data_IF_980611866397
#
_entry.id   IF_980611866397
#
_cell.length_a   1.000
_cell.length_b   1.000
_cell.length_c   1.000
_cell.angle_alpha   90.00
_cell.angle_beta   90.00
_cell.angle_gamma   90.00
#
_symmetry.space_group_name_H-M   'P 1'
#
loop_
_entity.id
_entity.type
_entity.pdbx_description
1 polymer ?
#
# COMPACT_ATOMS: atom_id res chain seq x y z
N UNK A 1 21.81 -27.70 11.67
CA UNK A 1 20.54 -27.07 11.52
C UNK A 1 19.70 -27.18 10.33
N UNK A 2 18.74 -27.16 10.52
CA UNK A 2 18.23 -27.54 8.54
C UNK A 2 17.20 -26.06 8.78
N UNK A 3 17.72 -25.11 7.75
CA UNK A 3 16.84 -23.98 7.63
C UNK A 3 15.80 -23.91 7.42
N UNK A 4 14.21 -23.40 7.62
CA UNK A 4 12.91 -23.25 7.81
C UNK A 4 13.13 -22.80 6.82
N UNK A 5 12.55 -23.35 5.35
CA UNK A 5 12.39 -23.42 4.16
C UNK A 5 10.42 -22.86 4.09
N UNK A 6 10.54 -21.70 4.15
CA UNK A 6 9.25 -21.17 4.38
C UNK A 6 8.85 -21.30 2.78
N UNK A 7 7.63 -22.34 3.17
CA UNK A 7 7.02 -22.77 1.72
C UNK A 7 6.09 -21.79 1.79
N UNK A 8 6.45 -20.56 0.24
CA UNK A 8 5.97 -19.61 0.06
C UNK A 8 4.21 -19.68 -0.22
N UNK A 9 3.45 -19.45 0.55
CA UNK A 9 1.90 -19.86 0.07
C UNK A 9 1.68 -19.28 -1.04
N UNK A 10 0.83 -19.61 -1.75
CA UNK A 10 0.01 -18.40 -2.85
C UNK A 10 -0.57 -17.08 -2.14
N UNK A 11 0.03 -16.21 -3.04
CA UNK A 11 -0.78 -14.60 -2.32
C UNK A 11 -1.99 -14.44 -2.19
N UNK A 12 -1.98 -14.46 -1.34
CA UNK A 12 -3.42 -13.94 -0.54
C UNK A 12 -3.96 -12.12 -0.94
N UNK A 13 -5.52 -12.38 -1.25
CA UNK A 13 -6.31 -11.19 -1.48
C UNK A 13 -6.61 -10.95 0.30
N UNK A 14 -6.27 -9.44 -0.15
CA UNK A 14 -6.56 -8.46 1.38
C UNK A 14 -8.31 -8.67 1.33
N UNK A 15 -8.42 -8.16 2.80
CA UNK A 15 -9.95 -8.75 3.08
C UNK A 15 -10.87 -6.78 3.39
N UNK A 16 -9.88 -5.76 3.25
CA UNK A 16 -10.52 -5.12 4.54
C UNK A 16 -9.80 -3.67 3.81
N UNK A 17 -10.15 -2.33 3.67
CA UNK A 17 -9.63 -1.13 2.75
C UNK A 17 -8.34 -0.84 3.96
N UNK A 18 -8.40 -1.03 5.11
CA UNK A 18 -6.77 -0.30 5.90
C UNK A 18 -5.79 -1.18 5.55
N UNK A 19 -5.75 -2.53 5.44
CA UNK A 19 -4.68 -3.47 4.34
C UNK A 19 -4.13 -2.58 3.25
N UNK A 20 -5.66 -2.42 2.21
CA UNK A 20 -5.13 -1.48 0.56
C UNK A 20 -4.60 -0.26 1.29
N UNK A 21 -5.00 0.77 2.08
CA UNK A 21 -3.83 1.66 2.44
C UNK A 21 -2.51 1.55 2.84
N UNK A 22 -2.44 0.83 4.11
CA UNK A 22 -1.14 0.59 4.56
C UNK A 22 0.03 -0.02 3.14
N UNK A 23 -0.54 -1.04 2.11
CA UNK A 23 0.41 -1.36 0.96
C UNK A 23 0.48 0.02 0.34
N UNK A 24 -0.68 1.08 0.22
CA UNK A 24 -0.34 2.46 -0.84
C UNK A 24 1.18 2.95 -0.16
N UNK A 25 0.64 2.93 1.11
CA UNK A 25 2.12 3.50 2.33
C UNK A 25 3.40 2.48 2.19
N UNK A 26 3.47 1.51 1.81
CA UNK A 26 4.56 0.86 1.48
C UNK A 26 5.05 1.00 -0.18
N UNK A 27 4.34 0.78 -0.58
CA UNK A 27 4.82 0.50 -1.87
C UNK A 27 5.48 2.07 -2.07
N UNK A 28 5.82 3.25 -1.41
CA UNK A 28 6.37 4.55 -1.69
C UNK A 28 8.14 3.91 -1.73
N UNK A 29 7.81 2.73 -0.76
CA UNK A 29 9.43 2.67 -0.30
C UNK A 29 9.68 1.07 -1.35
N UNK A 30 8.80 0.69 -1.91
CA UNK A 30 8.92 -0.41 -3.05
C UNK A 30 9.23 -0.18 -3.88
N UNK A 31 8.53 1.03 -4.71
CA UNK A 31 8.37 1.43 -5.97
C UNK A 31 10.04 1.67 -6.88
N UNK A 32 11.17 1.92 -6.39
CA UNK A 32 12.33 1.80 -6.59
C UNK A 32 13.14 0.32 -7.10
N UNK A 33 12.43 -0.74 -6.48
CA UNK A 33 12.59 -1.95 -6.80
C UNK A 33 11.79 -2.71 -7.68
N UNK A 34 10.41 -1.63 -8.07
CA UNK A 34 9.61 -2.61 -9.61
C UNK A 34 9.79 -1.42 -11.12
N UNK A 35 11.20 -1.06 -10.92
CA UNK A 35 11.11 0.37 -12.13
C UNK A 35 10.49 -0.54 -13.42
N UNK A 36 10.52 -1.67 -13.38
CA UNK A 36 10.68 -2.31 -14.66
C UNK A 36 9.05 -2.23 -14.98
N UNK A 37 8.34 -2.04 -13.92
CA UNK A 37 6.71 -2.78 -14.05
C UNK A 37 6.31 -0.89 -13.63
N UNK A 38 6.54 -0.02 -13.88
CA UNK A 38 6.26 1.23 -13.72
C UNK A 38 5.18 1.60 -14.61
N UNK A 39 5.81 1.48 -15.56
CA UNK A 39 4.92 2.29 -16.89
C UNK A 39 4.21 1.39 -17.35
N UNK A 40 4.12 -0.11 -17.03
CA UNK A 40 2.67 -0.90 -17.31
C UNK A 40 1.82 -1.13 -16.83
N UNK A 41 1.53 -0.59 -15.18
CA UNK A 41 0.58 -0.32 -14.25
C UNK A 41 -0.61 0.59 -15.12
N UNK A 42 -1.72 0.09 -15.07
CA UNK A 42 -2.92 1.01 -15.54
C UNK A 42 -3.89 1.51 -14.61
N UNK A 43 -4.04 0.26 -13.66
CA UNK A 43 -5.22 0.79 -12.36
C UNK A 43 -4.16 1.24 -11.65
N UNK A 44 -4.29 2.54 -11.05
CA UNK A 44 -3.53 3.10 -9.99
C UNK A 44 -4.34 3.70 -8.73
N UNK A 45 -3.87 3.64 -7.38
CA UNK A 45 -4.62 4.17 -6.33
C UNK A 45 -4.17 5.12 -5.88
N UNK A 46 -4.95 6.29 -5.11
CA UNK A 46 -4.12 7.35 -4.84
C UNK A 46 -4.94 7.48 -3.41
N UNK A 47 -4.20 8.17 -2.37
CA UNK A 47 -4.64 8.62 -1.27
C UNK A 47 -3.76 9.78 -0.65
N UNK A 48 -4.38 10.71 -0.25
CA UNK A 48 -4.26 11.82 0.60
C UNK A 48 -3.36 11.78 2.08
N UNK A 49 -2.44 12.15 2.17
CA UNK A 49 -1.36 12.53 3.60
C UNK A 49 -2.03 12.96 4.33
N UNK A 50 -1.94 13.11 5.64
CA UNK A 50 -2.49 14.28 6.46
C UNK A 50 -1.69 15.54 6.09
N UNK A 51 -0.25 15.23 5.59
CA UNK A 51 -0.16 16.47 4.89
C UNK A 51 0.03 16.92 3.65
N UNK A 52 -1.42 16.46 3.34
CA UNK A 52 -1.89 16.83 1.91
C UNK A 52 -1.17 16.31 0.49
N UNK A 53 -0.13 15.60 1.05
CA UNK A 53 0.30 14.56 -0.25
C UNK A 53 -0.04 13.47 -1.07
N UNK A 54 0.21 13.92 -1.96
CA UNK A 54 -1.16 12.37 -3.13
C UNK A 54 0.37 11.38 -2.71
N UNK A 55 0.00 10.03 -2.56
CA UNK A 55 1.09 9.12 -2.66
C UNK A 55 -0.27 8.15 -3.58
N UNK A 56 0.68 6.62 -4.40
CA UNK A 56 -0.17 6.43 -5.40
C UNK A 56 1.14 4.88 -5.24
N UNK A 57 0.01 4.11 -5.59
CA UNK A 57 0.05 2.66 -5.36
C UNK A 57 -0.82 1.42 -6.86
N UNK A 58 -0.26 0.74 -7.37
CA UNK A 58 -1.22 0.00 -8.37
C UNK A 58 -1.71 -0.89 -7.63
N UNK A 59 -2.70 -1.46 -8.72
CA UNK A 59 -3.89 -2.42 -8.07
C UNK A 59 -3.61 -3.69 -7.41
N UNK A 60 -2.43 -4.18 -8.26
CA UNK A 60 -1.76 -5.68 -8.50
C UNK A 60 -0.72 -5.59 -6.92
N UNK A 61 0.12 -4.64 -6.82
CA UNK A 61 0.17 -4.47 -5.42
C UNK A 61 -0.23 -3.92 -4.45
N UNK A 62 -1.50 -3.58 -4.27
CA UNK A 62 -2.42 -2.98 -2.83
C UNK A 62 -3.08 -4.29 -2.52
N UNK A 63 -3.68 -5.23 -3.80
CA UNK A 63 -4.67 -6.32 -3.57
C UNK A 63 -4.38 -7.23 -3.00
N UNK A 64 -3.46 -7.94 -2.35
CA UNK A 64 -2.51 -8.57 -1.78
C UNK A 64 -1.58 -8.87 -0.09
N UNK A 65 -1.73 -9.20 0.61
CA UNK A 65 -1.23 -9.29 1.77
C UNK A 65 0.18 -9.46 1.99
N UNK A 66 1.10 -9.13 2.75
CA UNK A 66 2.19 -8.99 3.03
C UNK A 66 3.62 -8.87 1.74
N UNK A 67 2.34 -8.05 0.71
CA UNK A 67 2.75 -8.24 -0.84
C UNK A 67 4.45 -6.96 -0.79
N UNK A 68 5.55 -7.84 -0.78
CA UNK A 68 7.30 -6.77 -0.94
C UNK A 68 7.88 -6.53 -2.69
N UNK A 69 8.86 -6.06 -2.77
CA UNK A 69 9.07 -6.21 -4.54
C UNK A 69 9.57 -7.21 -4.48
N UNK A 70 10.22 -7.72 -3.68
CA UNK A 70 10.58 -9.30 -3.90
C UNK A 70 9.79 -10.38 -3.89
N UNK A 71 8.60 -10.57 -3.05
CA UNK A 71 7.60 -11.48 -3.25
C UNK A 71 6.63 -11.69 -4.57
N UNK A 72 6.58 -10.27 -4.63
CA UNK A 72 5.72 -9.50 -5.64
C UNK A 72 5.90 -10.44 -6.78
N UNK A 73 7.95 -10.10 -7.51
CA UNK A 73 8.44 -10.75 -8.80
C UNK A 73 8.45 -12.02 -9.22
N UNK A 74 8.08 -12.70 -7.34
CA UNK A 74 8.36 -14.57 -7.64
C UNK A 74 6.88 -15.10 -8.01
N UNK A 75 5.67 -13.67 -7.58
CA UNK A 75 3.92 -14.49 -8.00
C UNK A 75 3.40 -13.47 -8.85
N UNK A 76 4.50 -12.69 -9.45
CA UNK A 76 3.76 -12.10 -10.31
C UNK A 76 2.90 -12.77 -11.64
N UNK A 77 3.04 -14.05 -11.86
CA UNK A 77 2.37 -14.43 -13.24
C UNK A 77 1.10 -15.44 -12.56
N UNK A 78 1.61 -15.28 -10.88
CA UNK A 78 0.02 -16.44 -10.84
C UNK A 78 -0.97 -14.84 -9.83
N UNK A 79 -0.66 -13.94 -9.93
CA UNK A 79 -1.25 -12.60 -9.63
C UNK A 79 -2.01 -12.09 -10.85
N UNK A 80 -3.53 -12.06 -10.58
CA UNK A 80 -4.16 -11.52 -11.65
C UNK A 80 -4.92 -9.57 -11.10
N UNK A 81 -4.57 -9.30 -12.08
CA UNK A 81 -4.66 -7.43 -11.84
C UNK A 81 -6.68 -7.11 -11.44
N UNK A 82 -6.67 -8.51 -12.34
CA UNK A 82 -8.76 -8.48 -12.36
C UNK A 82 -9.14 -8.82 -11.17
N UNK A 83 -8.82 -9.48 -10.74
CA UNK A 83 -8.92 -10.14 -8.94
C UNK A 83 -8.83 -8.94 -8.02
N UNK A 84 -7.72 -8.25 -8.07
CA UNK A 84 -7.31 -7.07 -7.20
C UNK A 84 -8.13 -5.81 -7.82
N UNK A 85 -8.33 -6.15 -8.95
CA UNK A 85 -9.72 -4.54 -9.23
C UNK A 85 -10.96 -5.06 -8.95
N UNK A 86 -11.71 -5.85 -8.86
CA UNK A 86 -12.87 -6.57 -8.74
C UNK A 86 -12.87 -6.23 -6.64
N UNK A 87 -12.15 -6.83 -6.21
CA UNK A 87 -11.68 -6.30 -4.76
C UNK A 87 -11.64 -4.82 -4.38
N UNK A 88 -11.02 -4.42 -4.84
CA UNK A 88 -10.64 -2.27 -4.59
C UNK A 88 -11.75 -2.12 -4.89
N UNK A 89 -12.53 -2.33 -5.60
CA UNK A 89 -13.72 -1.54 -6.52
C UNK A 89 -14.76 -1.58 -4.93
N UNK A 90 -14.60 -2.27 -3.85
CA UNK A 90 -15.37 -2.19 -2.65
C UNK A 90 -14.93 -0.90 -1.38
N UNK A 91 -13.90 -0.67 -1.89
CA UNK A 91 -13.84 0.91 -1.29
C UNK A 91 -12.91 1.93 -1.52
N UNK A 92 -12.52 1.65 -3.12
CA UNK A 92 -12.04 2.88 -4.17
C UNK A 92 -13.29 3.21 -5.42
N UNK A 93 -13.10 4.13 -5.62
CA UNK A 93 -14.15 4.94 -6.68
C UNK A 93 -13.23 5.19 -7.73
N UNK A 94 -13.48 4.72 -9.28
CA UNK A 94 -12.37 5.54 -10.31
C UNK A 94 -12.53 7.09 -10.42
N UNK A 95 -11.25 7.81 -10.32
CA UNK A 95 -11.80 9.28 -10.55
C UNK A 95 -11.63 10.01 -11.86
N UNK A 96 -12.58 10.26 -12.44
CA UNK A 96 -12.60 10.44 -14.09
C UNK A 96 -11.36 11.21 -14.30
N UNK A 97 -10.80 11.18 -15.61
CA UNK A 97 -10.03 12.16 -15.72
C UNK A 97 -10.01 13.47 -16.20
N UNK A 98 -11.29 13.80 -16.36
CA UNK A 98 -11.81 15.16 -17.47
C UNK A 98 -12.47 15.85 -15.86
N UNK A 99 -12.29 15.74 -14.90
CA UNK A 99 -12.28 16.41 -13.52
C UNK A 99 -11.08 17.60 -13.03
N UNK A 100 -11.42 18.49 -12.69
CA UNK A 100 -10.30 18.97 -11.42
C UNK A 100 -9.01 18.15 -10.81
N UNK A 101 -9.94 17.36 -10.61
CA UNK A 101 -9.40 16.41 -9.65
C UNK A 101 -8.50 15.40 -10.34
N UNK A 102 -9.04 14.57 -11.05
CA UNK A 102 -8.54 13.51 -12.02
C UNK A 102 -7.26 14.30 -12.65
N UNK A 103 -7.82 15.42 -13.20
CA UNK A 103 -6.13 16.02 -13.90
C UNK A 103 -5.19 16.00 -13.03
N UNK A 104 -5.53 16.89 -11.50
CA UNK A 104 -4.41 16.95 -10.65
C UNK A 104 -3.70 15.48 -10.09
N UNK A 105 -4.70 14.11 -10.03
CA UNK A 105 -3.70 12.99 -9.55
C UNK A 105 -3.13 12.59 -10.83
N UNK A 106 -3.63 12.81 -12.01
CA UNK A 106 -2.57 12.53 -12.89
C UNK A 106 -1.12 13.21 -13.55
N UNK A 107 -1.51 14.50 -13.40
CA UNK A 107 -0.34 15.62 -13.10
C UNK A 107 1.05 15.00 -11.82
N UNK A 108 0.46 14.65 -10.21
CA UNK A 108 0.81 14.34 -9.93
C UNK A 108 1.40 12.48 -9.81
N UNK A 109 0.57 11.83 -10.32
CA UNK A 109 0.90 10.34 -10.98
C UNK A 109 2.59 10.73 -11.93
N UNK A 110 2.27 11.67 -12.68
CA UNK A 110 3.18 11.71 -13.72
C UNK A 110 4.56 12.15 -12.64
N UNK A 111 4.65 13.11 -11.59
CA UNK A 111 5.68 14.07 -11.30
C UNK A 111 6.20 12.42 -10.34
N UNK A 112 5.46 11.61 -9.56
CA UNK A 112 5.70 10.91 -9.06
C UNK A 112 6.20 9.63 -9.96
N UNK A 113 6.22 9.20 -10.92
CA UNK A 113 6.95 8.50 -11.60
C UNK A 113 7.86 8.87 -12.33
N UNK A 114 7.76 10.15 -12.26
CA UNK A 114 9.19 11.11 -12.90
C UNK A 114 10.41 10.77 -11.67
N UNK A 115 10.58 10.57 -10.76
CA UNK A 115 11.06 10.49 -9.57
C UNK A 115 11.98 9.38 -10.50
N UNK A 116 11.69 8.42 -11.04
CA UNK A 116 11.94 7.30 -11.34
C UNK A 116 12.42 7.28 -12.60
N UNK A 117 12.10 8.15 -13.49
CA UNK A 117 12.46 8.32 -14.99
C UNK A 117 11.05 7.85 -16.05
N UNK A 118 10.28 7.30 -15.17
CA UNK A 118 9.21 6.71 -15.68
C UNK A 118 7.88 7.32 -16.43
N UNK A 119 7.25 6.84 -17.48
CA UNK A 119 5.85 7.42 -18.37
C UNK A 119 5.18 6.96 -17.40
N UNK A 120 3.36 7.08 -17.30
CA UNK A 120 2.27 6.29 -16.52
C UNK A 120 2.23 5.97 -18.37
N UNK A 121 1.44 4.90 -18.06
CA UNK A 121 0.50 3.97 -19.56
C UNK A 121 -0.42 5.19 -20.22
N UNK A 122 -0.50 5.34 -21.22
CA UNK A 122 -1.64 5.66 -21.62
C UNK A 122 -3.15 5.47 -21.50
N UNK A 123 -3.06 4.41 -21.02
CA UNK A 123 -4.65 3.25 -20.55
C UNK A 123 -4.60 3.60 -18.74
N UNK A 124 -4.05 4.47 -18.29
CA UNK A 124 -3.83 4.65 -16.84
C UNK A 124 -5.42 5.47 -16.43
N UNK A 125 -5.70 4.85 -15.38
CA UNK A 125 -7.02 5.16 -14.39
C UNK A 125 -6.49 4.87 -12.99
N UNK A 126 -7.18 6.20 -12.15
CA UNK A 126 -7.01 6.35 -10.89
C UNK A 126 -8.01 6.40 -9.94
N UNK A 127 -7.93 5.45 -9.06
CA UNK A 127 -8.96 5.38 -7.88
C UNK A 127 -8.78 6.05 -7.00
N UNK A 128 -9.67 6.98 -6.21
CA UNK A 128 -9.66 7.35 -4.89
C UNK A 128 -10.63 6.41 -4.18
N UNK A 129 -10.34 6.79 -2.25
CA UNK A 129 -10.99 6.43 -1.40
C UNK A 129 -12.06 6.72 -1.19
N UNK A 130 -13.56 5.82 -1.24
CA UNK A 130 -14.48 6.75 -1.35
C UNK A 130 -15.32 6.77 -0.10
N UNK A 131 -15.23 5.88 0.56
CA UNK A 131 -15.59 5.79 2.14
C UNK A 131 -14.44 5.24 2.75
N UNK A 132 -13.48 6.84 3.92
CA UNK A 132 -13.10 6.35 4.71
C UNK A 132 -13.53 5.10 5.53
N UNK A 133 -12.70 4.22 5.52
CA UNK A 133 -13.57 2.66 5.92
C UNK A 133 -13.56 2.77 7.34
N UNK A 134 -15.34 2.85 7.75
CA UNK A 134 -15.50 2.15 8.42
C UNK A 134 -14.87 1.28 9.47
N UNK A 135 -13.75 1.84 10.42
CA UNK A 135 -13.22 0.89 11.35
C UNK A 135 -14.50 0.16 12.09
N UNK A 136 -14.29 -1.41 12.06
CA UNK A 136 -14.48 -1.87 13.11
C UNK A 136 -13.89 -1.38 14.40
N UNK A 137 -14.47 -0.26 15.07
CA UNK A 137 -14.33 0.99 15.60
C UNK A 137 -12.79 0.28 17.20
N UNK A 138 -13.21 -0.78 17.42
CA UNK A 138 -12.08 -1.45 18.18
C UNK A 138 -10.55 -2.10 17.31
N UNK A 139 -10.67 -2.52 16.51
CA UNK A 139 -9.34 -3.44 15.93
C UNK A 139 -8.47 -2.36 15.45
N UNK A 140 -9.06 -1.19 14.89
CA UNK A 140 -8.30 0.15 14.22
C UNK A 140 -7.67 0.78 14.96
N UNK A 141 -8.61 1.18 16.58
CA UNK A 141 -7.25 1.20 17.20
C UNK A 141 -6.87 0.80 18.00
N UNK A 142 -7.05 -0.40 18.03
CA UNK A 142 -5.44 -1.29 18.88
C UNK A 142 -4.66 -1.56 17.92
N UNK A 143 -4.90 -1.32 16.54
CA UNK A 143 -3.95 -1.48 16.12
C UNK A 143 -2.80 -0.13 15.94
N UNK A 144 -3.55 0.89 15.81
CA UNK A 144 -2.88 2.37 16.37
C UNK A 144 -1.98 2.53 17.45
N UNK A 145 -2.62 1.45 18.50
CA UNK A 145 -2.16 2.16 19.46
C UNK A 145 -0.83 1.24 19.98
N UNK A 146 -0.92 -0.31 19.23
CA UNK A 146 0.08 -1.07 18.81
C UNK A 146 1.25 -0.37 17.91
N UNK A 147 1.04 0.37 17.04
CA UNK A 147 2.04 1.22 15.97
C UNK A 147 2.13 2.72 16.98
N UNK A 148 2.02 3.25 17.79
CA UNK A 148 2.55 4.15 18.70
C UNK A 148 2.96 3.89 19.74
N UNK A 149 2.50 2.63 20.04
CA UNK A 149 3.96 1.97 21.12
C UNK A 149 4.97 1.57 20.47
N UNK A 150 5.15 1.17 19.50
CA UNK A 150 6.37 0.45 18.53
C UNK A 150 7.50 1.32 18.34
N UNK A 151 6.70 2.57 17.57
CA UNK A 151 7.29 3.80 17.31
C UNK A 151 7.77 4.62 18.86
N UNK A 152 6.72 5.08 20.14
CA UNK A 152 7.67 4.80 21.31
C UNK A 152 8.78 4.43 21.96
N UNK A 153 8.50 3.08 21.35
CA UNK A 153 9.80 2.51 22.14
C UNK A 153 11.17 2.64 21.75
N UNK A 154 10.80 2.37 19.76
CA UNK A 154 12.06 3.23 19.41
C UNK A 154 13.04 4.30 19.65
N UNK A 155 12.48 5.00 20.25
CA UNK A 155 12.85 6.22 20.78
C UNK A 155 13.47 6.21 21.88
N UNK A 156 12.97 5.27 22.62
CA UNK A 156 13.38 5.10 24.62
C UNK A 156 14.86 4.63 24.19
N UNK A 157 15.72 4.79 25.03
CA UNK A 157 16.54 4.14 25.82
C UNK A 157 16.54 2.96 25.94
N UNK A 158 17.85 1.94 25.62
CA UNK A 158 17.97 0.55 26.28
C UNK A 158 17.30 0.39 27.55
N UNK A 159 17.26 1.28 28.47
CA UNK A 159 17.06 0.43 29.74
C UNK A 159 15.65 1.20 30.29
N UNK A 160 15.04 1.99 29.53
CA UNK A 160 13.67 2.42 29.31
C UNK A 160 12.65 1.49 28.83
N UNK A 161 13.02 1.19 27.42
CA UNK A 161 12.85 -0.38 26.53
C UNK A 161 12.42 -1.75 27.82
N UNK A 162 13.61 -1.79 28.20
CA UNK A 162 13.57 -2.98 29.24
C UNK A 162 12.39 -3.03 30.10
N UNK A 163 12.18 -1.93 30.74
CA UNK A 163 11.07 -1.48 31.90
C UNK A 163 10.13 -1.48 31.31
N UNK A 164 9.81 -0.57 30.13
CA UNK A 164 8.26 -0.52 28.72
C UNK A 164 7.82 -2.26 28.63
N UNK A 165 8.89 -3.18 28.83
CA UNK A 165 8.24 -4.34 27.93
C UNK A 165 7.98 -5.05 29.77
N UNK A 166 9.07 -5.51 30.57
CA UNK A 166 8.47 -5.73 31.66
C UNK A 166 7.05 -5.01 32.54
N UNK A 167 6.86 -4.01 32.24
CA UNK A 167 5.17 -3.79 32.28
C UNK A 167 4.08 -4.20 31.56
N UNK A 168 4.61 -4.65 29.91
CA UNK A 168 3.68 -4.69 29.37
C UNK A 168 3.36 -6.68 29.19
N UNK A 169 3.90 -7.19 30.25
CA UNK A 169 3.42 -8.93 30.56
C UNK A 169 2.93 -9.24 31.14
#
# INVERSE_FOLDING_TARGET
>A
MKGIVVTAANPILINDAHTAVKNIENFQDEAQKLLHRLSQFRAWYAIKRPDGEWIFAPSKFIGYVDLAANTYSQFEAQMNGRDTEALLQNWFEEEPDNTPTGRELHAKLAQFLGKFGKKKNSKTRISLIATEPESSDENHLELKVVELIDGISKLLSPSARAELRKRMR
#
